data_IF_315394877569
#
_entry.id   IF_315394877569
#
_cell.length_a   1.000
_cell.length_b   1.000
_cell.length_c   1.000
_cell.angle_alpha   90.00
_cell.angle_beta   90.00
_cell.angle_gamma   90.00
#
_symmetry.space_group_name_H-M   'P 1'
#
loop_
_entity.id
_entity.type
_entity.pdbx_description
1 polymer ?
#
# COMPACT_ATOMS: atom_id res chain seq x y z
N UNK A 1 -0.09 59.83 -58.27
CA UNK A 1 0.49 58.11 -58.41
C UNK A 1 0.93 57.47 -57.90
N UNK A 2 0.17 57.09 -56.79
CA UNK A 2 0.59 56.28 -55.70
C UNK A 2 0.61 55.05 -55.23
N UNK A 3 0.83 53.62 -55.32
CA UNK A 3 1.02 52.51 -55.47
C UNK A 3 0.77 51.88 -53.72
N UNK A 4 -0.20 51.36 -53.51
CA UNK A 4 -0.45 51.42 -51.64
C UNK A 4 -0.28 49.62 -52.31
N UNK A 5 1.19 49.31 -51.40
CA UNK A 5 1.20 47.92 -50.96
C UNK A 5 0.50 47.25 -49.59
N UNK A 6 -0.35 47.07 -50.02
CA UNK A 6 -1.52 45.63 -48.73
C UNK A 6 -0.16 44.70 -47.93
N UNK A 7 0.36 44.66 -47.17
CA UNK A 7 1.08 44.06 -46.59
C UNK A 7 -0.06 43.13 -45.78
N UNK A 8 -0.51 41.39 -45.99
CA UNK A 8 -1.22 40.76 -45.71
C UNK A 8 -0.28 40.08 -44.19
N UNK A 9 -0.46 40.42 -42.93
CA UNK A 9 -0.45 39.88 -42.03
C UNK A 9 -0.86 38.11 -41.67
N UNK A 10 -0.13 37.17 -41.93
CA UNK A 10 -0.64 35.99 -41.40
C UNK A 10 -0.68 36.02 -39.87
N UNK A 11 -1.84 34.86 -39.35
CA UNK A 11 -1.91 35.00 -38.14
C UNK A 11 -1.28 33.68 -37.70
N UNK A 12 -0.59 33.66 -37.01
CA UNK A 12 0.63 32.97 -36.46
C UNK A 12 -0.43 32.08 -35.09
N UNK A 13 -0.55 30.61 -35.79
CA UNK A 13 -1.01 29.72 -34.95
C UNK A 13 -0.49 29.17 -34.19
N UNK A 14 -0.58 29.52 -32.61
CA UNK A 14 -0.58 28.66 -31.31
C UNK A 14 -0.81 27.41 -31.33
N UNK A 15 -0.26 26.89 -31.67
CA UNK A 15 -0.08 25.33 -31.38
C UNK A 15 0.10 24.97 -29.89
N UNK A 16 -0.67 24.75 -29.08
CA UNK A 16 -0.93 24.62 -27.97
C UNK A 16 -0.79 23.10 -27.95
N UNK A 17 0.72 22.18 -27.95
CA UNK A 17 0.83 21.35 -26.51
C UNK A 17 0.16 21.10 -25.44
N UNK A 18 -0.65 20.41 -25.58
CA UNK A 18 -1.04 19.88 -24.19
C UNK A 18 -0.66 18.47 -24.18
N UNK A 19 0.82 18.58 -23.23
CA UNK A 19 1.38 17.62 -22.44
C UNK A 19 0.16 16.87 -21.72
N UNK A 20 -0.76 15.59 -22.46
CA UNK A 20 -1.50 14.96 -21.57
C UNK A 20 -0.18 14.00 -20.78
N UNK A 21 -0.28 13.73 -19.60
CA UNK A 21 0.71 13.35 -18.14
C UNK A 21 -0.10 12.17 -18.91
N UNK A 22 0.41 11.16 -19.32
CA UNK A 22 0.05 9.71 -19.37
C UNK A 22 0.49 9.45 -18.23
N UNK A 23 -0.45 9.12 -17.15
CA UNK A 23 -0.01 8.58 -16.09
C UNK A 23 0.60 7.17 -16.33
N UNK A 24 1.46 6.81 -16.71
CA UNK A 24 2.06 5.55 -16.67
C UNK A 24 1.68 4.60 -15.49
N UNK A 25 0.75 3.74 -15.67
CA UNK A 25 0.49 2.89 -15.00
C UNK A 25 1.50 1.68 -15.46
N UNK A 26 3.33 1.90 -14.47
CA UNK A 26 4.00 1.19 -14.73
C UNK A 26 3.56 -0.95 -14.37
N UNK A 27 3.11 -1.43 -15.66
CA UNK A 27 3.01 -2.58 -15.78
C UNK A 27 4.08 -3.07 -14.56
N UNK A 28 3.61 -3.51 -12.96
CA UNK A 28 4.76 -4.11 -12.50
C UNK A 28 5.71 -5.27 -13.01
N UNK A 29 6.79 -5.03 -13.45
CA UNK A 29 7.31 -5.92 -14.19
C UNK A 29 7.20 -7.56 -13.29
N UNK A 30 6.89 -8.40 -13.58
CA UNK A 30 6.72 -8.94 -13.10
C UNK A 30 8.19 -9.99 -12.24
N UNK A 31 8.10 -9.34 -10.84
CA UNK A 31 9.27 -9.67 -10.11
C UNK A 31 9.19 -10.12 -9.04
N UNK A 32 8.35 -11.61 -9.25
CA UNK A 32 8.18 -12.83 -8.58
C UNK A 32 7.15 -12.70 -7.98
N UNK A 33 5.97 -11.54 -8.04
CA UNK A 33 5.13 -11.47 -6.41
C UNK A 33 3.74 -10.93 -7.22
N UNK A 34 2.91 -11.63 -7.36
CA UNK A 34 1.46 -11.40 -7.92
C UNK A 34 0.77 -11.15 -6.60
N UNK A 35 0.01 -9.46 -6.74
CA UNK A 35 -1.30 -9.18 -5.71
C UNK A 35 -2.18 -9.59 -6.15
N UNK A 36 -3.18 -10.83 -5.49
CA UNK A 36 -4.31 -11.45 -5.75
C UNK A 36 -5.59 -10.67 -5.90
N UNK A 37 -5.57 -10.18 -4.54
CA UNK A 37 -6.31 -8.84 -4.64
C UNK A 37 -5.91 -7.90 -3.25
N UNK A 38 -7.00 -6.66 -3.19
CA UNK A 38 -6.30 -5.47 -1.86
C UNK A 38 -7.74 -5.07 -1.40
N UNK A 39 -7.65 -4.37 -0.33
CA UNK A 39 -8.68 -3.99 0.23
C UNK A 39 -8.95 -4.16 1.51
N UNK A 40 -10.19 -3.98 1.87
CA UNK A 40 -10.32 -4.41 3.28
C UNK A 40 -10.93 -5.99 3.41
N UNK A 41 -10.63 -6.78 4.85
CA UNK A 41 -10.89 -8.27 4.92
C UNK A 41 -11.80 -8.42 6.35
N UNK A 42 -12.54 -9.38 6.34
CA UNK A 42 -13.17 -9.46 7.05
C UNK A 42 -12.12 -10.78 7.68
N UNK A 43 -12.11 -11.35 8.91
CA UNK A 43 -10.93 -11.71 9.44
C UNK A 43 -11.14 -12.53 11.13
N UNK A 44 -10.93 -13.66 11.35
CA UNK A 44 -10.96 -13.84 12.88
C UNK A 44 -9.72 -14.05 13.94
N UNK A 45 -9.74 -13.12 14.84
CA UNK A 45 -8.44 -12.95 15.67
C UNK A 45 -8.56 -14.33 15.88
N UNK A 46 -7.63 -15.20 16.07
CA UNK A 46 -7.14 -16.25 17.21
C UNK A 46 -6.05 -16.52 18.04
N UNK A 47 -5.30 -15.42 17.81
CA UNK A 47 -4.50 -15.08 18.91
C UNK A 47 -4.17 -13.95 19.32
N UNK A 48 -3.19 -13.28 20.23
CA UNK A 48 -2.63 -11.91 20.62
C UNK A 48 -1.69 -12.29 20.88
N UNK A 49 -0.18 -11.52 20.47
CA UNK A 49 0.99 -12.50 21.07
C UNK A 49 1.66 -11.47 21.72
N UNK A 50 2.35 -10.77 22.99
CA UNK A 50 2.89 -10.18 23.23
C UNK A 50 4.22 -9.86 22.22
N UNK A 51 4.30 -8.78 21.48
CA UNK A 51 5.50 -7.88 20.96
C UNK A 51 5.64 -6.94 21.39
N UNK A 52 6.63 -7.06 22.34
CA UNK A 52 7.28 -5.71 23.17
C UNK A 52 8.09 -4.25 21.72
N UNK A 53 8.53 -5.00 21.03
CA UNK A 53 8.94 -4.25 19.44
C UNK A 53 7.86 -3.48 18.53
N UNK A 54 6.86 -4.04 18.83
CA UNK A 54 5.97 -3.05 17.84
C UNK A 54 5.38 -1.96 18.96
N UNK A 55 4.51 -1.01 18.09
CA UNK A 55 4.06 0.07 19.10
C UNK A 55 2.73 -0.19 20.21
N UNK A 56 2.16 -1.16 19.56
CA UNK A 56 0.68 -1.48 20.07
C UNK A 56 1.58 -2.09 21.45
N UNK A 57 3.08 -2.69 21.40
CA UNK A 57 2.92 -3.86 22.51
C UNK A 57 2.71 -5.29 22.27
N UNK A 58 1.95 -5.59 21.58
CA UNK A 58 1.56 -6.88 20.93
C UNK A 58 1.24 -7.06 19.53
N UNK A 59 1.24 -8.38 19.06
CA UNK A 59 0.80 -8.68 17.34
C UNK A 59 -0.17 -9.56 17.47
N UNK A 60 -1.46 -9.27 16.90
CA UNK A 60 -2.75 -10.21 16.77
C UNK A 60 -2.42 -11.01 15.49
N UNK A 61 -2.41 -12.59 15.37
CA UNK A 61 -2.62 -13.26 14.12
C UNK A 61 -4.15 -13.63 14.10
N UNK A 62 -4.64 -13.75 12.99
CA UNK A 62 -5.62 -14.25 12.29
C UNK A 62 -5.76 -15.19 11.47
N UNK A 63 -7.24 -15.71 11.29
CA UNK A 63 -7.84 -16.72 10.13
C UNK A 63 -9.41 -16.39 9.48
N UNK A 64 -9.50 -17.18 8.58
CA UNK A 64 -10.65 -17.04 8.18
C UNK A 64 -10.60 -15.33 7.04
N UNK A 65 -9.46 -14.94 6.56
CA UNK A 65 -8.87 -13.95 5.70
C UNK A 65 -9.90 -13.92 4.37
N UNK A 66 -11.19 -13.02 4.35
CA UNK A 66 -11.59 -12.88 3.33
C UNK A 66 -11.96 -11.35 2.46
N UNK A 67 -11.69 -11.19 1.41
CA UNK A 67 -11.74 -10.02 0.94
C UNK A 67 -13.40 -9.24 1.05
N UNK A 68 -13.45 -8.66 1.81
CA UNK A 68 -14.99 -7.55 1.97
C UNK A 68 -15.23 -6.78 1.15
N UNK A 69 -14.32 -6.00 0.34
CA UNK A 69 -14.45 -4.54 -0.03
C UNK A 69 -12.88 -4.37 -0.67
N UNK A 70 -12.78 -4.44 -2.40
CA UNK A 70 -12.03 -4.03 -2.91
C UNK A 70 -11.57 -2.43 -2.99
N UNK A 71 -11.04 -1.66 -2.39
CA UNK A 71 -10.51 -0.67 -2.21
C UNK A 71 -9.34 0.12 -1.74
N UNK A 72 -8.74 0.93 -2.11
CA UNK A 72 -7.89 1.96 -1.68
C UNK A 72 -7.96 3.14 -0.76
N UNK A 73 -9.16 3.10 -0.55
CA UNK A 73 -9.49 4.48 0.44
C UNK A 73 -9.84 3.33 1.84
N UNK A 74 -9.07 4.12 2.95
CA UNK A 74 -9.39 2.87 4.17
C UNK A 74 -9.98 3.93 5.17
N UNK A 75 -11.22 3.57 5.81
CA UNK A 75 -11.91 4.47 6.79
C UNK A 75 -11.43 3.71 8.16
N UNK A 76 -10.61 4.22 9.06
CA UNK A 76 -10.01 3.95 10.05
C UNK A 76 -11.35 3.42 11.38
N UNK A 77 -11.89 2.26 10.54
CA UNK A 77 -12.87 1.69 11.89
C UNK A 77 -12.00 0.66 13.16
N UNK A 78 -12.25 0.79 14.23
CA UNK A 78 -11.46 -0.09 15.01
C UNK A 78 -12.09 -1.36 14.43
N UNK A 79 -10.88 -2.83 14.39
CA UNK A 79 -11.48 -4.07 14.28
C UNK A 79 -11.03 -4.33 12.54
N UNK A 80 -10.95 -2.93 11.97
CA UNK A 80 -11.00 -3.12 10.74
C UNK A 80 -9.41 -3.40 10.08
N UNK A 81 -9.73 -4.46 9.39
CA UNK A 81 -8.04 -4.89 8.57
C UNK A 81 -8.10 -4.44 7.27
N UNK A 82 -7.20 -4.42 6.78
CA UNK A 82 -6.66 -3.91 4.81
C UNK A 82 -5.43 -4.29 4.76
N UNK A 83 -4.83 -4.27 3.64
CA UNK A 83 -3.81 -4.83 3.23
C UNK A 83 -3.78 -5.64 1.86
N UNK A 84 -3.38 -6.62 1.21
CA UNK A 84 -3.57 -7.06 -0.03
C UNK A 84 -2.87 -8.82 0.20
N UNK A 85 -3.40 -9.65 -0.45
CA UNK A 85 -3.17 -10.68 -0.55
C UNK A 85 -1.93 -11.01 -1.84
N UNK A 86 -1.27 -11.93 -1.84
CA UNK A 86 -0.43 -12.32 -3.12
C UNK A 86 0.64 -13.37 -2.94
N UNK A 87 0.69 -14.30 -4.17
CA UNK A 87 1.64 -15.54 -4.19
C UNK A 87 2.68 -15.15 -5.08
N UNK A 88 4.07 -15.93 -4.78
CA UNK A 88 5.44 -16.44 -5.23
C UNK A 88 4.81 -16.72 -5.99
N UNK A 89 5.04 -15.99 -7.29
CA UNK A 89 5.22 -16.53 -8.34
C UNK A 89 6.96 -16.56 -9.85
N UNK A 90 7.58 -16.25 -8.89
CA UNK A 90 8.99 -16.75 -8.96
C UNK A 90 9.45 -17.75 -8.51
N UNK A 91 9.82 -19.38 -9.15
CA UNK A 91 10.27 -20.19 -8.17
C UNK A 91 11.49 -19.99 -7.65
N UNK A 92 12.46 -19.39 -7.73
CA UNK A 92 13.98 -18.97 -7.65
C UNK A 92 13.73 -18.24 -5.98
N UNK A 93 12.31 -17.57 -5.49
CA UNK A 93 12.42 -16.63 -4.49
C UNK A 93 12.17 -18.19 -3.31
N UNK A 94 11.29 -19.56 -4.22
CA UNK A 94 10.64 -20.64 -3.14
C UNK A 94 12.11 -20.98 -1.88
N UNK A 95 11.20 -21.18 -1.07
CA UNK A 95 12.25 -21.36 0.33
C UNK A 95 13.31 -19.88 0.86
N UNK A 96 12.96 -18.73 0.22
CA UNK A 96 13.68 -17.37 0.58
C UNK A 96 12.63 -16.82 1.61
N UNK A 97 13.14 -16.09 2.44
CA UNK A 97 12.94 -14.84 3.54
C UNK A 97 12.50 -13.94 2.67
N UNK A 98 11.01 -13.43 2.86
CA UNK A 98 10.66 -12.46 2.14
C UNK A 98 10.38 -11.62 3.56
N UNK A 99 10.62 -10.21 3.22
CA UNK A 99 9.77 -9.15 4.66
C UNK A 99 8.65 -8.30 3.92
N UNK A 100 7.04 -8.43 5.11
CA UNK A 100 6.21 -7.51 4.78
C UNK A 100 6.68 -6.18 5.33
N UNK A 101 6.64 -5.26 4.90
CA UNK A 101 6.93 -4.00 5.72
C UNK A 101 5.83 -2.89 5.28
N UNK A 102 5.21 -2.30 6.21
CA UNK A 102 4.33 -1.33 6.26
C UNK A 102 5.15 0.10 6.42
N UNK A 103 5.24 1.29 5.64
CA UNK A 103 5.40 2.81 6.03
C UNK A 103 4.54 3.08 6.22
N UNK A 104 4.04 3.87 7.41
CA UNK A 104 2.51 4.27 7.56
C UNK A 104 2.85 5.89 8.68
N UNK A 105 2.15 6.68 8.57
CA UNK A 105 1.94 7.47 9.38
C UNK A 105 2.58 7.19 10.65
N UNK A 106 2.80 8.82 11.42
CA UNK A 106 3.60 7.96 12.80
C UNK A 106 3.03 7.28 13.94
N UNK A 107 2.88 6.75 14.03
CA UNK A 107 1.81 6.13 15.10
C UNK A 107 2.65 6.39 16.41
N UNK A 108 2.08 6.25 17.86
CA UNK A 108 2.64 6.73 18.65
C UNK A 108 2.00 6.13 20.44
N UNK A 109 2.75 5.40 21.14
CA UNK A 109 1.45 4.74 22.21
C UNK A 109 2.14 5.97 23.13
N UNK A 110 0.87 6.26 23.70
CA UNK A 110 0.44 7.48 24.85
C UNK A 110 1.13 6.79 25.76
N UNK A 111 1.07 5.53 26.10
CA UNK A 111 1.06 4.80 27.34
C UNK A 111 2.73 4.59 27.76
N UNK A 112 3.28 4.17 26.14
CA UNK A 112 4.84 4.08 26.69
C UNK A 112 5.46 4.97 25.69
N UNK A 113 5.43 6.32 25.22
CA UNK A 113 6.22 7.11 24.17
C UNK A 113 6.66 6.26 23.38
N UNK A 114 6.43 5.22 22.62
CA UNK A 114 7.19 4.47 21.73
C UNK A 114 6.43 5.27 20.27
N UNK A 115 7.22 5.20 19.41
CA UNK A 115 6.80 5.85 18.12
C UNK A 115 7.34 4.80 17.06
N UNK A 116 6.46 4.30 16.12
CA UNK A 116 7.15 4.13 14.81
C UNK A 116 6.25 4.71 13.02
N UNK A 117 7.15 4.40 12.40
CA UNK A 117 6.59 4.77 11.10
C UNK A 117 6.71 3.88 9.94
N UNK A 118 7.51 2.51 10.64
CA UNK A 118 7.04 1.26 9.64
C UNK A 118 6.95 0.21 11.14
N UNK A 119 6.39 -0.64 10.34
CA UNK A 119 5.71 -2.14 10.74
C UNK A 119 6.63 -3.22 9.76
N UNK A 120 7.41 -4.07 10.14
CA UNK A 120 7.98 -5.55 8.97
C UNK A 120 7.80 -6.60 9.86
N UNK A 121 7.50 -7.58 9.21
CA UNK A 121 7.12 -8.92 9.43
C UNK A 121 7.95 -9.59 8.52
N UNK A 122 8.58 -10.83 8.59
CA UNK A 122 9.22 -11.90 8.30
C UNK A 122 7.97 -13.35 7.84
N UNK A 123 8.45 -13.90 6.20
CA UNK A 123 7.59 -15.41 6.25
C UNK A 123 8.49 -15.56 4.96
N UNK A 124 8.53 -17.01 5.37
CA UNK A 124 8.73 -18.00 3.90
C UNK A 124 8.60 -18.14 2.84
N UNK A 125 8.93 -17.74 1.92
CA UNK A 125 7.98 -17.79 0.39
C UNK A 125 7.81 -19.27 -0.07
N UNK A 126 6.78 -19.59 -0.75
CA UNK A 126 6.30 -21.28 -0.80
C UNK A 126 5.51 -21.23 -1.98
N UNK A 127 5.45 -22.38 -2.69
CA UNK A 127 4.50 -22.39 -4.26
C UNK A 127 2.78 -22.39 -3.53
N UNK A 128 2.07 -21.99 -4.36
CA UNK A 128 0.64 -22.14 -4.30
C UNK A 128 0.19 -21.57 -2.93
N UNK A 129 0.71 -21.13 -2.14
CA UNK A 129 0.55 -20.47 -0.72
C UNK A 129 0.03 -19.08 -1.10
N UNK A 130 -1.15 -18.56 -0.58
CA UNK A 130 -1.68 -16.95 -0.47
C UNK A 130 -1.05 -16.61 1.15
N UNK A 131 -0.13 -15.47 0.76
CA UNK A 131 0.28 -14.84 1.91
C UNK A 131 -0.66 -13.62 2.31
N UNK A 132 -0.38 -12.79 3.17
CA UNK A 132 -1.48 -11.70 3.65
C UNK A 132 -0.27 -10.28 4.17
N UNK A 133 -0.23 -9.36 3.34
CA UNK A 133 0.15 -8.42 3.98
C UNK A 133 -0.68 -7.31 4.69
N UNK A 134 -0.85 -7.59 5.50
CA UNK A 134 -1.93 -6.36 6.24
C UNK A 134 -1.90 -5.83 7.96
N UNK A 135 -2.93 -4.88 7.91
CA UNK A 135 -2.58 -4.02 9.20
C UNK A 135 -3.87 -4.22 10.01
N UNK A 136 -4.47 -4.50 11.08
CA UNK A 136 -5.60 -4.14 11.68
C UNK A 136 -5.68 -2.80 12.67
N UNK A 137 -6.81 -1.93 12.88
CA UNK A 137 -6.97 -1.12 13.79
C UNK A 137 -7.54 -1.63 15.00
N UNK A 138 -6.61 -2.35 15.88
CA UNK A 138 -6.57 -3.01 17.14
C UNK A 138 -7.04 -1.84 18.33
N UNK A 139 -6.16 -0.56 17.87
CA UNK A 139 -6.16 -0.03 19.29
C UNK A 139 -6.14 1.60 18.37
N UNK A 140 -6.75 2.68 19.40
CA UNK A 140 -7.29 3.86 18.45
C UNK A 140 -5.63 4.62 18.56
N UNK A 141 -4.41 4.58 18.61
CA UNK A 141 -3.76 4.70 18.44
C UNK A 141 -3.03 4.43 17.31
N UNK A 142 -3.72 3.08 16.49
CA UNK A 142 -3.31 2.70 15.39
C UNK A 142 -3.55 3.49 14.10
N UNK A 143 -5.00 4.19 14.36
CA UNK A 143 -6.10 4.73 13.46
C UNK A 143 -5.24 5.90 13.11
N UNK A 144 -4.42 6.16 12.73
CA UNK A 144 -3.52 7.24 12.00
C UNK A 144 -3.72 7.38 10.82
N UNK A 145 -4.16 9.00 10.41
CA UNK A 145 -5.01 8.93 9.06
C UNK A 145 -3.57 9.61 7.62
N UNK A 146 -3.59 9.25 6.89
CA UNK A 146 -2.76 9.66 5.74
C UNK A 146 -2.55 8.23 4.62
N UNK A 147 -1.25 8.37 3.93
CA UNK A 147 -0.85 7.60 2.80
C UNK A 147 -0.23 6.29 3.71
N UNK A 148 -0.62 4.96 3.31
CA UNK A 148 0.07 3.93 4.06
C UNK A 148 1.11 3.26 2.57
N UNK A 149 1.85 2.85 2.97
CA UNK A 149 2.05 1.81 1.69
C UNK A 149 2.98 0.68 1.88
N UNK A 150 2.45 -0.34 1.19
CA UNK A 150 2.65 -1.72 1.88
C UNK A 150 3.62 -2.52 1.28
N UNK A 151 4.68 -3.12 1.30
CA UNK A 151 5.77 -3.36 0.35
C UNK A 151 6.07 -5.12 0.78
N UNK A 152 6.37 -6.31 -0.13
CA UNK A 152 6.89 -7.18 -0.10
C UNK A 152 8.17 -6.92 -0.83
N UNK A 153 9.54 -7.54 0.16
CA UNK A 153 10.96 -7.42 -0.09
C UNK A 153 11.21 -8.64 -0.06
N UNK A 154 12.53 -8.24 -0.67
CA UNK A 154 13.49 -9.81 -0.77
C UNK A 154 14.92 -9.15 -0.80
N UNK A 155 15.81 -9.73 0.27
CA UNK A 155 17.31 -8.78 0.54
C UNK A 155 17.34 -7.10 0.02
N UNK A 156 15.75 -6.54 0.46
CA UNK A 156 16.29 -4.77 0.41
C UNK A 156 15.34 -4.41 -1.08
N UNK A 157 15.16 -5.08 -1.69
CA UNK A 157 14.42 -4.90 -3.12
C UNK A 157 12.92 -5.28 -3.04
N UNK A 158 12.18 -4.01 -3.39
CA UNK A 158 10.73 -4.05 -3.06
C UNK A 158 10.29 -5.23 -4.10
N UNK A 159 9.93 -5.77 -4.15
CA UNK A 159 9.31 -7.14 -4.97
C UNK A 159 7.68 -6.26 -5.88
N UNK A 160 6.64 -5.94 -4.39
CA UNK A 160 5.71 -5.78 -4.68
C UNK A 160 5.28 -4.45 -3.84
N UNK A 161 4.35 -3.37 -3.96
CA UNK A 161 3.88 -2.73 -3.15
C UNK A 161 2.46 -2.05 -3.90
N UNK A 162 1.76 -1.86 -2.67
CA UNK A 162 0.26 -1.34 -2.58
C UNK A 162 0.30 -0.25 -1.56
N UNK A 163 -0.60 1.16 -1.99
CA UNK A 163 -0.94 1.85 -1.28
C UNK A 163 -2.55 2.75 -0.80
N UNK A 164 -2.50 2.74 0.45
CA UNK A 164 -4.15 2.88 0.88
C UNK A 164 -3.89 4.60 1.38
N UNK A 165 -4.83 4.80 1.09
CA UNK A 165 -5.57 6.59 1.60
C UNK A 165 -6.14 6.14 2.81
N UNK A 166 -5.57 5.95 3.94
CA UNK A 166 -6.57 5.89 5.23
C UNK A 166 -7.09 7.41 5.99
N UNK A 167 -8.83 7.41 5.85
CA UNK A 167 -8.99 8.50 6.53
C UNK A 167 -9.79 8.00 7.42
N UNK A 168 -9.82 8.95 8.52
CA UNK A 168 -10.91 8.91 9.80
C UNK A 168 -12.51 9.15 9.17
N UNK A 169 -12.74 8.20 9.72
CA UNK A 169 -14.65 8.23 10.05
C UNK A 169 -15.23 9.71 10.15
N UNK A 170 -15.76 10.38 9.19
CA UNK A 170 -16.56 11.64 10.01
C UNK A 170 -17.58 11.28 11.25
N UNK A 171 -17.35 11.76 12.77
CA UNK A 171 -18.68 11.54 13.24
C UNK A 171 -19.90 12.45 13.02
#
# INVERSE_FOLDING_TARGET
MLMHHIARGLPRLAAALFLAAAAQAAAAADRGIEIVDYGIYDHTVTQVIPEPKDVAGERTTVANVRLREKTEVIDAQKSRMFGFQFRVTDPALYGKTLTTRKIVPKLTNPKTGRSATTVEGELVAGPETIFLNAYGFDYDLERAEGEWTFQVLHDGKVLAEKKFKVILPMN
#
